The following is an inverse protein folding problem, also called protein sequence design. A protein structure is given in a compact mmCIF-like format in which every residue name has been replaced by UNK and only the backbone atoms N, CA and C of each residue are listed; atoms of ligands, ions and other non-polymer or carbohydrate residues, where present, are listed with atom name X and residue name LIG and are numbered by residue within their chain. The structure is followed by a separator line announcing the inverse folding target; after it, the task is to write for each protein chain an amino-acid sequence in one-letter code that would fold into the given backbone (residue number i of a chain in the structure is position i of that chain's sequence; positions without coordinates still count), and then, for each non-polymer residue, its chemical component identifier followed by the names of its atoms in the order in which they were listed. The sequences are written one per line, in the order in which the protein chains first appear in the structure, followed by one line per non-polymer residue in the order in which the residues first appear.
data_IF_565813913699
#
_entry.id   IF_565813913699
#
_cell.length_a   1.000
_cell.length_b   1.000
_cell.length_c   1.000
_cell.angle_alpha   90.00
_cell.angle_beta   90.00
_cell.angle_gamma   90.00
#
_symmetry.space_group_name_H-M   'P 1'
#
loop_
_entity.id
_entity.type
_entity.pdbx_description
1 polymer ?
#
# COMPACT_ATOMS: atom_id res chain seq x y z
N UNK A 1 -33.08 -19.09 -27.47
CA UNK A 1 -32.25 -17.81 -27.20
C UNK A 1 -33.38 -17.05 -26.08
N UNK A 2 -32.93 -17.46 -24.52
CA UNK A 2 -33.90 -16.23 -23.52
C UNK A 2 -32.71 -16.17 -22.68
N UNK A 3 -31.92 -15.28 -22.64
CA UNK A 3 -31.34 -14.25 -21.73
C UNK A 3 -32.28 -13.68 -21.11
N UNK A 4 -32.51 -14.15 -19.56
CA UNK A 4 -33.30 -13.67 -18.52
C UNK A 4 -33.24 -11.93 -17.97
N UNK A 5 -33.71 -11.45 -17.68
CA UNK A 5 -33.30 -9.94 -17.51
C UNK A 5 -32.73 -10.05 -16.42
N UNK A 6 -31.10 -9.37 -16.78
CA UNK A 6 -30.10 -8.59 -15.41
C UNK A 6 -30.45 -7.79 -14.89
N UNK A 7 -31.55 -8.17 -13.76
CA UNK A 7 -31.70 -7.19 -12.94
C UNK A 7 -30.63 -6.95 -11.87
N UNK A 8 -29.77 -5.91 -11.60
CA UNK A 8 -29.38 -5.72 -10.38
C UNK A 8 -30.23 -5.37 -9.31
N UNK A 9 -30.74 -6.41 -8.74
CA UNK A 9 -31.50 -6.24 -8.03
C UNK A 9 -30.43 -5.15 -6.43
N UNK A 10 -30.17 -4.19 -6.30
CA UNK A 10 -29.98 -3.16 -5.35
C UNK A 10 -31.27 -3.22 -4.30
N UNK A 11 -31.53 -4.21 -3.30
CA UNK A 11 -32.23 -3.98 -2.40
C UNK A 11 -31.59 -3.38 -1.56
N UNK A 12 -31.68 -1.68 -1.17
CA UNK A 12 -31.03 -0.95 -0.55
C UNK A 12 -31.02 -1.81 1.23
N UNK A 13 -29.90 -1.66 1.49
CA UNK A 13 -30.14 -2.14 3.00
C UNK A 13 -30.11 -0.45 3.41
N UNK A 14 -31.64 -0.11 4.26
CA UNK A 14 -31.76 1.06 4.93
C UNK A 14 -32.32 1.89 3.62
N UNK A 15 -32.83 2.21 2.70
CA UNK A 15 -33.72 3.29 2.26
C UNK A 15 -33.33 4.42 2.39
N UNK A 16 -32.18 4.80 2.17
CA UNK A 16 -31.58 6.25 2.59
C UNK A 16 -31.08 6.92 1.36
N UNK A 17 -32.12 8.10 1.09
CA UNK A 17 -31.86 9.08 0.03
C UNK A 17 -30.49 9.57 -0.07
N UNK A 18 -30.01 9.55 -1.01
CA UNK A 18 -28.69 10.55 -1.47
C UNK A 18 -28.72 11.80 -1.10
N UNK A 19 -27.98 11.86 0.05
CA UNK A 19 -27.98 13.45 0.50
C UNK A 19 -26.97 14.23 0.77
N UNK A 20 -26.60 15.00 -0.36
CA UNK A 20 -25.03 16.11 -0.56
C UNK A 20 -26.11 17.06 0.83
N UNK A 21 -25.44 17.16 1.59
CA UNK A 21 -26.08 18.07 2.64
C UNK A 21 -25.51 19.18 1.96
N UNK A 22 -26.60 20.00 1.07
CA UNK A 22 -26.16 21.39 1.03
C UNK A 22 -26.04 22.55 1.98
N UNK A 23 -24.94 22.87 2.35
CA UNK A 23 -24.10 23.79 2.78
C UNK A 23 -22.95 24.05 3.08
N UNK A 24 -22.26 23.06 2.90
CA UNK A 24 -20.78 22.83 2.64
C UNK A 24 -20.37 22.90 1.50
N UNK A 25 -18.82 23.87 1.04
CA UNK A 25 -18.18 23.63 -0.05
C UNK A 25 -18.40 22.05 -0.22
N UNK A 26 -18.87 21.38 -1.52
CA UNK A 26 -18.52 20.09 -1.38
C UNK A 26 -17.01 19.92 -2.16
N UNK A 27 -15.96 19.74 -1.56
CA UNK A 27 -14.94 19.36 -2.68
C UNK A 27 -14.87 18.28 -3.34
N UNK A 28 -14.03 18.88 -4.67
CA UNK A 28 -14.06 18.41 -6.16
C UNK A 28 -14.11 16.79 -5.48
N UNK A 29 -13.35 16.33 -4.64
CA UNK A 29 -13.54 14.73 -4.73
C UNK A 29 -14.56 13.99 -3.66
N UNK A 30 -15.07 14.77 -2.59
CA UNK A 30 -16.56 14.44 -2.34
C UNK A 30 -17.20 13.97 -3.17
N UNK A 31 -17.60 15.08 -4.19
CA UNK A 31 -18.09 15.13 -4.90
C UNK A 31 -18.39 13.78 -5.94
N UNK A 32 -16.55 13.16 -6.69
CA UNK A 32 -16.39 12.64 -7.17
C UNK A 32 -16.35 11.09 -6.34
N UNK A 33 -16.15 11.17 -4.82
CA UNK A 33 -16.53 9.91 -4.50
C UNK A 33 -18.09 9.62 -4.44
N UNK A 34 -18.78 10.33 -4.13
CA UNK A 34 -20.21 9.91 -4.30
C UNK A 34 -21.26 9.88 -5.52
N UNK A 35 -20.22 10.31 -6.69
CA UNK A 35 -20.53 9.41 -8.04
C UNK A 35 -19.97 8.40 -8.13
N UNK A 36 -18.93 8.20 -7.89
CA UNK A 36 -18.30 6.50 -7.78
C UNK A 36 -19.71 5.93 -6.99
N UNK A 37 -19.71 6.10 -6.32
CA UNK A 37 -20.71 4.78 -5.23
C UNK A 37 -22.33 5.22 -6.52
N UNK A 38 -22.68 5.80 -7.29
CA UNK A 38 -23.44 5.96 -7.86
C UNK A 38 -23.64 5.37 -9.18
N UNK A 39 -22.76 5.24 -9.50
CA UNK A 39 -21.97 3.94 -10.37
C UNK A 39 -21.37 3.02 -9.94
N UNK A 40 -22.19 2.23 -8.94
CA UNK A 40 -21.68 1.21 -8.54
C UNK A 40 -20.36 0.61 -7.91
N UNK A 41 -19.70 1.96 -7.51
CA UNK A 41 -18.31 1.64 -6.28
C UNK A 41 -18.59 1.22 -5.13
N UNK A 42 -18.14 0.05 -4.57
CA UNK A 42 -18.07 0.02 -3.15
C UNK A 42 -17.19 0.55 -2.61
N UNK A 43 -16.78 1.16 -1.54
CA UNK A 43 -15.47 1.48 -0.80
C UNK A 43 -14.05 0.53 -1.40
N UNK A 44 -13.27 0.69 -1.29
CA UNK A 44 -12.00 -0.04 -1.21
C UNK A 44 -11.95 -0.60 -0.61
N UNK A 45 -11.41 -0.50 0.51
CA UNK A 45 -11.66 -0.95 2.00
C UNK A 45 -12.85 -1.88 2.41
N UNK A 46 -13.81 -2.21 1.66
CA UNK A 46 -14.64 -3.23 2.02
C UNK A 46 -14.06 -4.64 0.75
N UNK A 47 -13.21 -4.14 0.14
CA UNK A 47 -13.04 -5.43 -0.66
C UNK A 47 -13.25 -6.95 0.33
N UNK A 48 -13.12 -7.54 -0.56
CA UNK A 48 -13.00 -8.92 0.26
C UNK A 48 -11.34 -9.58 0.83
N UNK A 49 -10.92 -9.10 -0.27
CA UNK A 49 -9.24 -9.02 -0.08
C UNK A 49 -8.66 -8.03 0.65
N UNK A 50 -9.35 -7.20 1.38
CA UNK A 50 -9.02 -5.67 1.89
C UNK A 50 -7.82 -5.96 3.54
N UNK A 51 -7.99 -7.28 3.48
CA UNK A 51 -7.41 -7.78 5.14
C UNK A 51 -6.08 -8.50 4.55
N UNK A 52 -5.29 -8.47 3.27
CA UNK A 52 -4.18 -8.35 2.85
C UNK A 52 -3.17 -6.99 3.09
N UNK A 53 -3.93 -5.60 2.91
CA UNK A 53 -3.82 -4.79 2.99
C UNK A 53 -3.57 -3.35 3.95
N UNK A 54 -5.05 -3.56 4.82
CA UNK A 54 -5.25 -2.87 5.57
C UNK A 54 -6.01 -3.19 6.52
N UNK A 55 -5.86 -3.15 7.99
CA UNK A 55 -6.62 -3.39 9.30
C UNK A 55 -7.04 -2.76 9.86
N UNK A 56 -8.32 -2.88 10.66
CA UNK A 56 -9.07 -1.70 12.38
C UNK A 56 -7.63 -2.08 13.09
N UNK A 57 -7.61 -0.37 13.72
CA UNK A 57 -7.07 -0.51 15.29
C UNK A 57 -7.85 -1.40 16.01
N UNK A 58 -7.00 -2.00 16.50
CA UNK A 58 -7.92 -2.93 17.76
C UNK A 58 -8.45 -1.69 18.97
N UNK A 59 -7.73 -1.33 19.48
CA UNK A 59 -7.84 -0.07 20.51
C UNK A 59 -8.95 0.70 20.15
N UNK A 60 -9.60 0.88 19.05
CA UNK A 60 -10.74 1.87 18.58
C UNK A 60 -11.93 0.89 18.73
N UNK A 61 -12.57 1.14 20.05
CA UNK A 61 -13.87 0.88 20.61
C UNK A 61 -15.50 1.14 19.96
N UNK A 62 -14.99 1.75 18.52
CA UNK A 62 -16.38 2.93 18.62
C UNK A 62 -16.84 1.79 17.31
N UNK A 63 -17.83 1.13 17.82
CA UNK A 63 -18.98 -0.60 16.55
C UNK A 63 -19.71 0.18 15.79
N UNK A 64 -19.92 1.54 16.03
CA UNK A 64 -20.24 2.33 14.24
C UNK A 64 -18.96 2.50 13.50
N UNK A 65 -17.87 2.42 13.81
CA UNK A 65 -16.80 2.38 13.13
C UNK A 65 -16.38 1.07 12.69
N UNK A 66 -16.40 -0.14 13.21
CA UNK A 66 -16.41 -1.18 12.77
C UNK A 66 -17.77 -1.86 12.00
N UNK A 67 -18.23 -1.28 11.97
CA UNK A 67 -19.58 -1.81 11.03
C UNK A 67 -19.32 -1.14 9.30
N UNK A 68 -19.15 -0.06 9.43
CA UNK A 68 -18.25 0.73 8.12
C UNK A 68 -17.05 -0.12 7.24
N UNK A 69 -16.61 -1.14 8.11
CA UNK A 69 -15.01 -1.95 7.86
C UNK A 69 -15.71 -3.04 7.55
N UNK A 70 -16.93 -3.57 7.69
CA UNK A 70 -16.98 -5.35 7.62
C UNK A 70 -16.74 -5.32 6.09
N UNK A 71 -15.72 -6.19 5.50
CA UNK A 71 -15.51 -6.73 3.60
C UNK A 71 -16.71 -7.18 3.59
N UNK A 72 -17.12 -7.19 2.49
CA UNK A 72 -17.93 -7.72 1.66
C UNK A 72 -17.69 -8.75 1.61
N UNK A 73 -18.86 -9.79 1.27
CA UNK A 73 -18.49 -11.48 1.66
C UNK A 73 -17.81 -11.81 -0.04
N UNK A 74 -18.47 -10.96 -1.07
CA UNK A 74 -17.42 -11.09 -2.78
C UNK A 74 -17.41 -9.49 -3.35
N UNK A 75 -16.23 -9.37 -3.76
CA UNK A 75 -16.19 -8.06 -4.48
C UNK A 75 -15.48 -8.66 -6.17
N UNK A 76 -16.33 -8.05 -7.02
CA UNK A 76 -15.51 -8.32 -8.34
C UNK A 76 -15.15 -6.90 -8.79
N UNK A 77 -13.47 -6.95 -8.75
CA UNK A 77 -12.23 -6.72 -8.84
C UNK A 77 -11.84 -6.00 -10.32
N UNK A 78 -12.46 -6.99 -11.31
CA UNK A 78 -12.14 -7.46 -12.76
C UNK A 78 -10.87 -7.10 -13.26
N UNK A 79 -9.94 -7.84 -12.04
CA UNK A 79 -8.47 -7.82 -12.02
C UNK A 79 -7.63 -7.27 -11.76
N UNK A 80 -8.28 -5.84 -11.08
CA UNK A 80 -7.57 -4.66 -10.43
C UNK A 80 -7.05 -4.74 -9.42
N UNK A 81 -5.81 -4.40 -8.83
CA UNK A 81 -4.84 -4.47 -8.07
C UNK A 81 -5.65 -3.58 -6.75
N UNK A 82 -5.87 -4.20 -5.37
CA UNK A 82 -6.37 -2.96 -4.37
C UNK A 82 -5.81 -1.52 -4.46
N UNK A 83 -5.87 -0.37 -4.26
CA UNK A 83 -5.85 0.54 -4.85
C UNK A 83 -5.95 1.77 -3.39
N UNK A 84 -4.65 1.80 -2.60
CA UNK A 84 -4.52 2.48 -1.11
C UNK A 84 -4.80 4.08 -1.78
N UNK A 85 -4.69 4.32 -3.00
CA UNK A 85 -5.10 5.83 -3.20
C UNK A 85 -6.34 5.79 -3.92
N UNK A 86 -7.20 5.09 -4.15
CA UNK A 86 -8.42 4.96 -4.56
C UNK A 86 -9.25 6.24 -3.99
N UNK A 87 -10.23 7.24 -4.62
CA UNK A 87 -11.07 8.24 -4.18
C UNK A 87 -12.25 7.35 -3.21
N UNK A 88 -12.50 6.16 -3.53
CA UNK A 88 -13.10 5.24 -2.46
C UNK A 88 -12.48 4.75 -1.46
N UNK A 89 -11.42 4.69 -0.77
CA UNK A 89 -10.53 4.33 0.10
C UNK A 89 -11.31 5.55 1.51
N UNK A 90 -11.29 5.29 2.21
CA UNK A 90 -11.25 5.92 3.50
C UNK A 90 -9.94 6.65 3.90
N UNK A 91 -9.67 7.63 4.53
CA UNK A 91 -8.74 8.13 5.11
C UNK A 91 -8.61 7.51 6.06
N UNK A 92 -7.60 7.58 7.43
CA UNK A 92 -7.20 6.29 8.34
C UNK A 92 -7.64 7.27 9.56
N UNK A 93 -8.84 8.37 9.65
CA UNK A 93 -8.75 9.12 11.08
C UNK A 93 -8.17 8.50 12.26
N UNK A 94 -7.98 9.62 12.87
CA UNK A 94 -7.32 9.95 14.22
C UNK A 94 -8.68 9.56 14.85
N UNK A 95 -8.42 8.65 15.37
CA UNK A 95 -9.65 7.92 16.43
C UNK A 95 -9.42 9.18 17.94
N UNK A 96 -10.37 8.55 19.03
CA UNK A 96 -10.55 9.67 20.34
C UNK A 96 -9.50 9.63 20.92
N UNK A 97 -8.50 8.57 20.96
CA UNK A 97 -7.34 8.51 21.49
C UNK A 97 -5.44 8.74 20.98
N UNK A 98 -6.06 9.52 19.86
CA UNK A 98 -4.57 10.15 19.17
C UNK A 98 -3.69 8.92 17.97
N UNK A 99 -5.03 8.04 17.58
CA UNK A 99 -4.48 6.59 16.68
C UNK A 99 -5.16 6.46 15.40
N UNK A 100 -4.79 6.33 14.58
CA UNK A 100 -5.33 5.67 13.26
C UNK A 100 -6.54 4.79 13.35
N UNK A 101 -7.96 5.14 12.60
CA UNK A 101 -8.95 3.83 13.18
C UNK A 101 -8.42 2.50 11.50
N UNK A 102 -7.55 3.42 10.14
CA UNK A 102 -7.34 2.19 9.24
C UNK A 102 -5.50 2.24 9.59
N UNK A 103 -5.21 0.83 9.48
CA UNK A 103 -3.91 0.67 9.70
C UNK A 103 -3.62 0.49 8.64
N UNK A 104 -2.33 0.74 7.53
CA UNK A 104 -2.25 0.04 6.31
C UNK A 104 -0.77 -1.40 6.79
N UNK A 105 -1.02 -2.10 6.31
CA UNK A 105 -0.12 -3.30 6.31
C UNK A 105 1.54 -3.10 6.21
N UNK A 106 1.87 -2.14 4.85
CA UNK A 106 2.86 -2.02 4.38
C UNK A 106 2.76 -0.26 5.00
N UNK A 107 3.61 0.30 6.19
CA UNK A 107 3.46 1.60 6.24
C UNK A 107 3.86 2.96 5.46
N UNK A 108 4.38 2.41 4.38
CA UNK A 108 4.77 3.46 3.65
C UNK A 108 3.01 4.02 2.71
N UNK A 109 2.13 3.23 2.30
CA UNK A 109 0.70 3.55 2.03
C UNK A 109 -0.02 4.27 3.50
N UNK A 110 0.46 4.71 4.44
CA UNK A 110 -0.63 4.79 5.37
C UNK A 110 -0.88 6.32 4.86
N UNK A 111 -0.37 6.88 4.47
CA UNK A 111 -0.51 8.69 4.17
C UNK A 111 -1.33 8.35 2.66
N UNK A 112 -1.31 7.67 1.53
CA UNK A 112 -2.03 7.50 0.58
C UNK A 112 -3.15 7.22 0.76
N UNK A 113 -3.80 6.89 1.60
CA UNK A 113 -5.11 6.58 2.18
C UNK A 113 -5.69 7.37 2.73
N UNK A 114 -7.49 8.09 1.70
CA UNK A 114 -8.31 8.59 2.03
C UNK A 114 -7.99 9.85 1.28
N UNK A 115 -7.27 10.49 0.35
CA UNK A 115 -7.03 11.28 -0.59
C UNK A 115 -8.50 11.76 -0.98
N UNK A 116 -8.71 13.14 -1.66
CA UNK A 116 -9.77 13.91 -1.88
C UNK A 116 -9.53 14.67 -3.42
N UNK A 117 -8.51 14.26 -3.76
CA UNK A 117 -8.02 15.59 -4.76
C UNK A 117 -8.47 14.91 -6.10
N UNK A 118 -8.22 13.76 -6.41
CA UNK A 118 -8.77 13.28 -7.38
C UNK A 118 -8.88 11.62 -7.43
N UNK A 119 -9.23 11.00 -8.92
CA UNK A 119 -9.45 9.86 -9.16
C UNK A 119 -8.37 9.03 -9.25
N UNK A 120 -7.88 7.57 -8.78
CA UNK A 120 -7.05 6.93 -9.45
C UNK A 120 -7.25 6.64 -10.72
N UNK A 121 -6.17 6.16 -11.93
CA UNK A 121 -6.32 5.19 -12.62
C UNK A 121 -7.56 4.56 -12.94
N UNK A 122 -7.01 3.22 -11.95
CA UNK A 122 -8.00 2.45 -11.38
C UNK A 122 -9.13 2.68 -11.24
N UNK A 123 -9.92 3.87 -10.56
CA UNK A 123 -11.24 4.64 -10.72
C UNK A 123 -11.87 4.85 -11.55
N UNK A 124 -11.11 5.33 -12.68
CA UNK A 124 -11.84 5.46 -13.94
C UNK A 124 -11.41 4.01 -14.82
N UNK A 125 -10.82 3.35 -14.49
CA UNK A 125 -10.69 2.07 -15.43
C UNK A 125 -11.58 0.93 -15.11
N UNK A 126 -11.89 0.91 -14.35
CA UNK A 126 -13.00 -0.05 -13.76
C UNK A 126 -14.57 0.43 -13.89
N UNK A 127 -14.61 1.57 -14.23
CA UNK A 127 -15.96 2.39 -14.39
C UNK A 127 -16.02 2.58 -16.05
N UNK A 128 -14.42 2.78 -16.56
CA UNK A 128 -14.81 2.42 -18.37
C UNK A 128 -14.85 1.10 -18.95
N UNK A 129 -14.31 -0.09 -17.89
CA UNK A 129 -14.72 -1.66 -18.14
C UNK A 129 -16.22 -1.93 -18.22
N UNK A 130 -16.84 -1.36 -16.67
CA UNK A 130 -18.33 -1.30 -16.77
C UNK A 130 -19.43 -0.81 -17.87
N UNK A 131 -18.94 0.57 -17.78
CA UNK A 131 -19.61 1.35 -18.70
C UNK A 131 -19.30 1.00 -20.47
N UNK A 132 -17.82 1.33 -20.46
CA UNK A 132 -17.44 1.82 -21.84
C UNK A 132 -16.82 0.69 -22.36
N UNK A 133 -16.99 -0.73 -21.78
CA UNK A 133 -15.92 -1.97 -22.40
C UNK A 133 -16.57 -2.31 -24.08
N UNK A 134 -17.54 -2.01 -24.00
CA UNK A 134 -18.13 -2.74 -26.04
C UNK A 134 -17.61 -1.41 -27.06
N UNK A 135 -17.27 -0.31 -26.27
CA UNK A 135 -16.98 1.10 -27.36
C UNK A 135 -15.85 0.63 -28.44
N UNK A 136 -14.95 0.02 -28.03
CA UNK A 136 -13.83 -0.33 -28.46
C UNK A 136 -13.68 -1.93 -29.15
N UNK A 137 -15.57 -2.42 -28.96
CA UNK A 137 -15.15 -3.54 -29.43
C UNK A 137 -15.13 -4.34 -30.70
N UNK A 138 -13.82 -5.42 -31.37
CA UNK A 138 -13.34 -5.98 -31.94
C UNK A 138 -11.82 -4.94 -32.61
N UNK A 139 -11.63 -4.40 -31.59
CA UNK A 139 -10.02 -4.18 -31.54
C UNK A 139 -9.10 -4.36 -30.44
N UNK A 140 -8.05 -5.15 -31.08
CA UNK A 140 -7.28 -5.96 -30.12
C UNK A 140 -6.07 -4.50 -29.16
N UNK A 141 -6.31 -5.02 -27.77
CA UNK A 141 -5.65 -3.60 -26.93
C UNK A 141 -4.42 -4.35 -27.11
N UNK A 142 -3.47 -3.28 -27.52
CA UNK A 142 -2.32 -3.19 -27.45
C UNK A 142 -1.47 -2.08 -26.64
N UNK A 143 -2.32 -1.83 -25.82
CA UNK A 143 -1.32 -1.09 -24.35
C UNK A 143 -1.25 -1.60 -23.82
N UNK A 144 -0.19 -1.33 -23.07
CA UNK A 144 1.22 -2.13 -22.18
C UNK A 144 1.16 -1.93 -21.05
N UNK A 145 1.84 -2.43 -20.40
CA UNK A 145 1.69 -2.09 -18.65
C UNK A 145 0.40 -1.74 -17.46
N UNK A 146 -0.86 -2.67 -17.86
CA UNK A 146 -1.77 -2.29 -17.67
C UNK A 146 -2.54 -1.10 -18.29
N UNK A 147 -2.51 -0.84 -19.24
CA UNK A 147 -3.15 0.41 -19.97
C UNK A 147 -4.44 -0.44 -20.78
N UNK A 148 -5.24 0.87 -20.89
CA UNK A 148 -6.06 0.24 -22.33
C UNK A 148 -6.50 1.11 -23.03
N UNK A 149 -7.34 0.94 -24.39
CA UNK A 149 -7.71 1.34 -25.23
C UNK A 149 -8.84 2.63 -24.84
N UNK A 150 -8.56 3.86 -24.96
CA UNK A 150 -9.40 5.11 -24.87
C UNK A 150 -10.99 4.88 -25.30
N UNK A 151 -11.94 4.48 -24.62
CA UNK A 151 -13.22 4.29 -25.41
C UNK A 151 -13.94 5.48 -25.72
N UNK A 152 -13.61 6.31 -26.04
CA UNK A 152 -13.59 7.17 -26.84
C UNK A 152 -13.08 8.26 -28.08
N UNK A 153 -11.84 6.96 -28.39
CA UNK A 153 -10.71 6.86 -29.07
C UNK A 153 -9.81 6.17 -29.06
N UNK A 154 -10.61 4.72 -30.22
CA UNK A 154 -10.27 3.61 -29.81
C UNK A 154 -8.54 2.93 -30.20
N UNK A 155 -7.76 4.32 -31.15
CA UNK A 155 -6.67 4.27 -31.43
C UNK A 155 -5.74 4.49 -30.20
N UNK A 156 -6.21 4.61 -29.39
CA UNK A 156 -5.45 5.94 -28.10
C UNK A 156 -5.35 5.00 -27.12
N UNK A 157 -3.97 5.03 -26.33
CA UNK A 157 -4.31 4.21 -25.06
C UNK A 157 -3.99 5.28 -23.67
N UNK A 158 -4.90 4.62 -22.61
CA UNK A 158 -4.89 5.17 -21.02
C UNK A 158 -3.85 4.41 -20.82
N UNK A 159 -3.07 4.99 -20.38
CA UNK A 159 -2.19 4.82 -19.44
C UNK A 159 -2.00 4.71 -17.81
N UNK A 160 -1.78 3.68 -17.05
CA UNK A 160 -0.96 3.98 -15.90
C UNK A 160 -0.59 5.24 -15.49
N UNK A 161 -0.83 5.80 -14.54
CA UNK A 161 0.30 6.71 -14.14
C UNK A 161 2.13 6.08 -13.83
N UNK A 162 2.76 7.67 -14.59
CA UNK A 162 4.15 6.49 -14.73
C UNK A 162 4.68 6.76 -16.07
N UNK A 163 3.62 5.75 -16.70
CA UNK A 163 3.87 4.71 -18.19
C UNK A 163 3.10 6.14 -18.60
N UNK A 164 3.31 6.42 -20.13
CA UNK A 164 2.96 7.18 -21.54
C UNK A 164 3.60 6.52 -22.66
N UNK A 165 3.73 7.05 -23.96
CA UNK A 165 3.52 6.97 -25.36
C UNK A 165 2.48 6.29 -25.38
N UNK A 166 2.22 5.89 -27.17
CA UNK A 166 1.54 5.75 -27.85
C UNK A 166 0.92 4.43 -26.94
N UNK A 167 1.54 3.55 -26.78
CA UNK A 167 1.11 2.36 -26.08
C UNK A 167 1.24 1.94 -24.62
N UNK A 168 1.75 2.77 -24.25
CA UNK A 168 1.67 3.09 -22.61
C UNK A 168 3.24 1.91 -22.30
N UNK A 169 4.75 1.75 -23.07
CA UNK A 169 5.59 1.23 -23.37
C UNK A 169 6.70 2.16 -22.52
N UNK A 170 6.38 3.24 -22.80
CA UNK A 170 7.86 4.44 -22.03
C UNK A 170 6.79 5.07 -20.61
N UNK A 171 8.14 5.47 -20.03
CA UNK A 171 7.78 6.56 -19.36
C UNK A 171 7.28 7.71 -19.51
N UNK A 172 6.16 7.59 -18.75
CA UNK A 172 5.45 8.96 -19.06
C UNK A 172 6.51 10.19 -19.19
N UNK A 173 6.16 11.40 -20.07
CA UNK A 173 7.29 11.99 -20.71
C UNK A 173 7.09 13.29 -19.12
N UNK A 174 8.49 13.70 -18.88
CA UNK A 174 8.59 14.68 -17.91
C UNK A 174 8.84 15.44 -18.66
N UNK A 175 7.71 16.79 -18.35
CA UNK A 175 8.12 18.39 -18.53
C UNK A 175 8.66 19.22 -17.49
N UNK A 176 9.72 19.73 -17.69
CA UNK A 176 10.55 20.57 -17.02
C UNK A 176 11.86 19.76 -16.34
N UNK A 177 12.54 18.90 -16.85
CA UNK A 177 13.36 18.02 -15.97
C UNK A 177 14.98 17.93 -17.07
N UNK A 178 16.04 18.10 -16.35
CA UNK A 178 17.42 17.56 -17.13
C UNK A 178 17.74 16.60 -15.91
N UNK A 179 18.44 15.20 -16.68
CA UNK A 179 18.99 14.67 -16.76
C UNK A 179 19.96 13.97 -16.02
N UNK A 180 20.86 13.62 -14.67
CA UNK A 180 21.62 13.79 -14.55
C UNK A 180 22.14 12.24 -13.87
N UNK A 181 21.89 11.95 -15.23
CA UNK A 181 22.98 10.66 -15.17
C UNK A 181 24.38 10.34 -15.01
N UNK A 182 24.74 10.67 -13.77
CA UNK A 182 26.44 9.99 -13.66
C UNK A 182 26.42 8.83 -13.06
N UNK A 183 27.88 7.91 -13.28
CA UNK A 183 28.11 6.84 -12.62
C UNK A 183 27.84 6.17 -11.32
N UNK A 184 27.37 5.36 -10.98
CA UNK A 184 26.22 4.67 -9.49
C UNK A 184 27.07 5.35 -8.56
N UNK A 185 26.92 5.61 -6.74
CA UNK A 185 26.47 5.20 -6.07
C UNK A 185 25.31 6.09 -5.09
N UNK A 186 25.29 7.53 -5.30
CA UNK A 186 24.43 8.56 -4.87
C UNK A 186 23.88 9.10 -5.98
N UNK A 187 22.50 8.76 -6.05
CA UNK A 187 21.80 9.95 -7.02
C UNK A 187 21.51 11.00 -5.94
N UNK A 188 22.07 12.06 -6.75
CA UNK A 188 21.67 13.47 -5.89
C UNK A 188 20.83 13.66 -6.97
N UNK A 189 19.54 14.36 -5.92
CA UNK A 189 18.18 14.67 -7.03
C UNK A 189 18.54 15.82 -6.60
N UNK A 190 18.80 17.14 -8.10
CA UNK A 190 18.58 18.39 -7.74
C UNK A 190 16.63 18.34 -8.35
N UNK A 191 16.25 19.67 -8.31
CA UNK A 191 15.05 20.27 -8.40
C UNK A 191 14.49 19.50 -9.63
N UNK A 192 14.74 18.56 -10.33
CA UNK A 192 14.30 17.90 -11.27
C UNK A 192 13.50 16.55 -11.72
N UNK A 193 13.40 15.86 -10.21
CA UNK A 193 13.07 14.59 -10.54
C UNK A 193 11.57 14.87 -10.39
N UNK A 194 11.18 14.51 -11.81
CA UNK A 194 9.69 14.50 -12.08
C UNK A 194 9.12 12.68 -12.58
N UNK A 195 10.11 11.54 -12.55
CA UNK A 195 9.74 10.39 -12.74
C UNK A 195 11.58 9.64 -12.87
N UNK A 196 11.58 8.72 -11.92
CA UNK A 196 12.58 7.89 -12.11
C UNK A 196 12.36 6.28 -12.46
N UNK A 197 12.84 5.73 -13.21
CA UNK A 197 12.69 4.06 -13.10
C UNK A 197 13.93 3.30 -13.08
N UNK A 198 13.61 2.50 -11.95
CA UNK A 198 15.14 1.83 -11.74
C UNK A 198 15.01 0.37 -12.25
N UNK A 199 15.49 -0.35 -12.93
CA UNK A 199 15.51 -1.87 -13.27
C UNK A 199 16.14 -2.60 -12.67
N UNK A 200 15.61 -3.88 -12.01
CA UNK A 200 16.49 -4.90 -11.76
C UNK A 200 17.26 -5.41 -12.70
N UNK A 201 18.54 -6.42 -11.63
CA UNK A 201 19.18 -7.43 -12.66
C UNK A 201 18.00 -8.58 -12.99
N UNK A 202 18.72 -9.44 -14.17
CA UNK A 202 17.44 -9.98 -14.30
C UNK A 202 17.27 -11.18 -13.22
N UNK A 203 16.22 -11.84 -12.65
CA UNK A 203 16.35 -12.74 -11.73
C UNK A 203 16.36 -12.41 -10.22
N UNK A 204 17.03 -11.17 -10.65
CA UNK A 204 16.84 -10.27 -8.89
C UNK A 204 15.74 -9.44 -8.47
N UNK A 205 15.63 -8.96 -6.95
CA UNK A 205 14.84 -8.05 -6.89
C UNK A 205 15.75 -6.68 -6.59
N UNK A 206 14.98 -5.52 -7.33
CA UNK A 206 15.74 -4.37 -6.73
C UNK A 206 15.10 -3.83 -5.24
N UNK A 207 15.83 -3.24 -4.90
CA UNK A 207 15.57 -2.89 -3.25
C UNK A 207 15.98 -1.13 -3.55
N UNK A 208 15.23 -0.10 -2.69
CA UNK A 208 15.50 1.06 -2.64
C UNK A 208 15.46 1.66 -0.72
N UNK A 209 16.58 2.22 -1.06
CA UNK A 209 16.36 3.07 0.88
C UNK A 209 16.26 4.55 0.43
N UNK A 210 15.41 5.01 0.85
CA UNK A 210 15.03 6.89 1.07
C UNK A 210 16.00 6.87 2.48
N UNK A 211 16.67 7.93 1.62
CA UNK A 211 17.71 9.05 3.17
C UNK A 211 17.18 10.18 3.15
N UNK A 212 16.92 10.84 3.94
CA UNK A 212 16.38 11.81 4.90
C UNK A 212 16.44 13.05 4.26
N UNK A 213 15.58 13.49 3.63
CA UNK A 213 16.29 15.30 2.90
C UNK A 213 16.04 16.12 3.95
N UNK A 214 16.78 16.94 3.26
CA UNK A 214 16.73 18.08 4.45
C UNK A 214 15.56 18.95 4.18
N UNK A 215 14.99 18.92 3.11
CA UNK A 215 13.70 20.04 3.28
C UNK A 215 12.32 19.31 3.57
N UNK A 216 12.28 18.32 4.13
CA UNK A 216 11.10 17.59 4.59
C UNK A 216 10.47 18.02 5.35
N UNK A 217 9.19 18.46 5.49
CA UNK A 217 8.48 19.35 7.07
C UNK A 217 8.69 18.40 8.16
N UNK A 218 9.40 19.36 9.40
CA UNK A 218 9.64 18.41 10.38
C UNK A 218 8.16 18.04 10.97
N UNK A 219 8.26 16.88 11.71
CA UNK A 219 7.74 15.90 12.94
C UNK A 219 6.19 16.03 12.84
N UNK A 220 6.43 17.68 13.85
CA UNK A 220 5.05 18.00 14.25
C UNK A 220 4.33 18.90 12.69
N UNK A 221 4.71 19.14 12.18
CA UNK A 221 3.52 20.20 11.12
C UNK A 221 3.42 19.02 10.01
N UNK A 222 3.26 17.91 10.04
CA UNK A 222 2.97 16.44 9.03
C UNK A 222 1.56 16.02 8.56
N UNK A 223 1.56 16.35 7.84
CA UNK A 223 -0.19 16.72 7.68
C UNK A 223 -0.73 14.78 7.55
N UNK A 224 -2.02 14.18 8.01
CA UNK A 224 -2.57 13.27 8.07
C UNK A 224 -2.57 12.71 6.51
N UNK A 225 -3.27 13.06 5.79
CA UNK A 225 -2.87 12.48 4.42
C UNK A 225 -1.68 13.67 3.56
N UNK A 226 -1.12 12.33 2.47
CA UNK A 226 -0.20 13.67 1.58
C UNK A 226 -0.82 14.95 0.32
N UNK A 227 -0.25 15.82 1.08
CA UNK A 227 -1.13 16.93 0.09
C UNK A 227 -0.60 16.83 -1.45
N UNK A 228 -0.63 17.91 -2.36
CA UNK A 228 -0.04 18.04 -3.59
C UNK A 228 1.22 17.82 -4.01
N UNK A 229 1.99 18.01 -2.78
CA UNK A 229 3.26 18.02 -2.29
C UNK A 229 3.74 16.57 -2.13
N UNK A 230 4.53 15.66 -2.96
CA UNK A 230 4.75 14.04 -2.53
C UNK A 230 6.04 13.55 -3.51
N UNK A 231 6.15 12.14 -2.73
CA UNK A 231 7.14 11.16 -3.47
C UNK A 231 6.15 10.38 -3.65
N UNK A 232 5.59 9.91 -5.10
CA UNK A 232 4.96 8.62 -5.01
C UNK A 232 5.82 7.66 -5.44
N UNK A 233 5.81 6.12 -4.51
CA UNK A 233 6.99 4.80 -5.03
C UNK A 233 6.00 3.81 -5.54
N UNK A 234 6.37 2.99 -6.54
CA UNK A 234 5.46 2.20 -6.88
C UNK A 234 6.83 1.65 -7.33
N UNK A 235 6.40 0.20 -6.56
CA UNK A 235 7.32 -0.78 -6.13
C UNK A 235 6.28 -2.06 -6.32
N UNK A 236 5.12 -2.51 -6.61
CA UNK A 236 4.34 -3.22 -6.90
C UNK A 236 4.24 -3.73 -8.23
N UNK A 237 3.99 -5.41 -8.89
CA UNK A 237 4.22 -5.36 -10.12
C UNK A 237 3.29 -5.11 -10.73
N UNK A 238 1.57 -4.85 -10.45
CA UNK A 238 0.72 -4.04 -11.21
C UNK A 238 0.75 -2.81 -11.10
N UNK A 239 1.31 -1.82 -11.72
CA UNK A 239 1.12 -0.26 -11.33
C UNK A 239 0.47 0.00 -11.97
N UNK A 240 -1.03 -0.44 -11.75
CA UNK A 240 -2.28 0.33 -11.95
C UNK A 240 -2.85 1.20 -10.75
N UNK A 241 -2.77 0.27 -9.55
CA UNK A 241 -2.99 1.03 -8.65
C UNK A 241 -2.21 2.13 -8.07
N UNK A 242 -2.42 3.17 -7.18
CA UNK A 242 -1.47 4.06 -7.07
C UNK A 242 -0.17 3.95 -6.14
N UNK A 243 1.16 4.38 -6.06
CA UNK A 243 2.28 3.85 -5.35
C UNK A 243 2.14 4.65 -4.19
N UNK A 244 3.15 4.31 -3.37
CA UNK A 244 2.75 4.70 -2.18
C UNK A 244 3.47 6.56 -1.78
N UNK A 245 2.34 6.76 -0.78
CA UNK A 245 2.91 8.46 -0.95
C UNK A 245 3.69 8.92 0.30
N UNK A 246 5.15 9.83 0.19
CA UNK A 246 5.66 9.75 1.25
C UNK A 246 5.82 11.30 1.30
N UNK A 247 5.65 11.96 1.94
CA UNK A 247 5.38 14.11 2.42
C UNK A 247 5.84 14.18 3.39
N UNK A 248 6.44 13.71 4.58
CA UNK A 248 6.81 13.46 5.67
C UNK A 248 8.13 13.27 6.13
N UNK A 249 9.27 13.36 6.94
CA UNK A 249 10.41 13.27 7.48
C UNK A 249 9.98 11.85 8.24
N UNK A 250 8.71 11.93 8.80
CA UNK A 250 8.24 10.80 9.97
C UNK A 250 8.26 9.42 8.97
N UNK A 251 7.81 9.20 8.07
CA UNK A 251 7.37 8.37 6.88
C UNK A 251 8.31 7.31 6.48
N UNK A 252 10.04 8.18 6.81
CA UNK A 252 11.25 7.97 6.31
C UNK A 252 11.80 7.82 7.95
N UNK A 253 11.79 8.34 9.25
CA UNK A 253 12.71 8.68 10.17
C UNK A 253 12.33 7.72 11.51
N UNK A 254 10.77 7.25 11.63
CA UNK A 254 10.20 7.03 12.73
C UNK A 254 10.77 5.37 13.47
N UNK A 255 11.25 4.78 12.36
CA UNK A 255 11.65 3.46 12.90
C UNK A 255 13.12 3.32 12.43
N UNK A 256 13.79 3.56 13.55
CA UNK A 256 15.01 2.82 12.87
C UNK A 256 15.82 3.07 11.65
N UNK A 257 16.76 3.74 11.40
CA UNK A 257 17.64 3.43 9.77
C UNK A 257 17.72 2.42 9.13
N UNK A 258 18.09 1.21 9.71
CA UNK A 258 18.10 0.10 9.40
C UNK A 258 16.49 0.31 8.26
N UNK A 259 15.13 0.53 8.60
CA UNK A 259 14.27 0.04 8.10
C UNK A 259 13.65 0.76 7.02
N UNK A 260 14.19 1.52 6.49
CA UNK A 260 13.63 2.40 5.31
C UNK A 260 13.70 1.82 3.84
N UNK A 261 13.88 0.49 4.04
CA UNK A 261 14.44 -0.05 2.43
C UNK A 261 12.73 -0.78 1.82
N UNK A 262 12.46 -0.01 1.03
CA UNK A 262 11.33 -0.68 0.03
C UNK A 262 11.89 -1.38 -0.83
N UNK A 263 11.23 -3.11 -1.28
CA UNK A 263 11.93 -3.72 -2.38
C UNK A 263 10.61 -4.14 -3.11
N UNK A 264 11.35 -4.32 -4.66
CA UNK A 264 10.16 -5.25 -5.38
C UNK A 264 9.33 -6.03 -4.93
N UNK A 265 8.09 -5.89 -5.17
CA UNK A 265 6.70 -6.95 -4.97
C UNK A 265 7.29 -8.43 -5.60
N UNK A 266 8.22 -8.23 -6.53
CA UNK A 266 8.48 -9.90 -7.40
C UNK A 266 9.85 -9.57 -7.53
N UNK A 267 10.86 -10.71 -8.43
CA UNK A 267 11.79 -10.09 -8.90
C UNK A 267 11.74 -9.64 -9.91
N UNK A 268 12.40 -9.04 -11.40
CA UNK A 268 12.26 -8.68 -12.08
C UNK A 268 11.15 -7.09 -12.53
N UNK A 269 10.66 -6.93 -11.26
CA UNK A 269 10.21 -5.67 -11.26
C UNK A 269 10.44 -4.31 -10.93
N UNK A 270 10.52 -3.37 -11.61
CA UNK A 270 11.13 -1.78 -12.04
C UNK A 270 10.11 -1.73 -10.71
N UNK A 271 10.99 -0.45 -9.98
CA UNK A 271 10.62 0.59 -9.60
C UNK A 271 10.42 1.70 -9.96
N UNK A 272 9.15 2.71 -10.32
CA UNK A 272 8.99 3.87 -10.51
C UNK A 272 8.40 4.34 -9.28
N UNK A 273 9.52 5.66 -9.18
CA UNK A 273 9.44 6.62 -8.16
C UNK A 273 9.39 7.83 -8.83
N UNK A 274 8.24 8.68 -8.23
CA UNK A 274 7.92 10.21 -8.82
C UNK A 274 7.76 11.18 -8.36
N UNK A 275 7.98 12.23 -8.72
CA UNK A 275 7.92 13.37 -7.74
C UNK A 275 6.69 14.26 -7.87
N UNK A 276 5.88 14.40 -7.07
CA UNK A 276 4.78 15.96 -7.26
C UNK A 276 5.00 17.41 -6.57
N UNK A 277 5.19 18.27 -7.23
CA UNK A 277 5.42 19.58 -5.85
C UNK A 277 4.46 20.28 -6.66
N UNK A 278 3.60 21.23 -5.51
CA UNK A 278 2.87 21.89 -5.66
C UNK A 278 3.11 23.36 -5.61
N UNK A 279 4.32 24.04 -5.34
CA UNK A 279 4.82 24.93 -5.29
C UNK A 279 6.54 25.09 -5.97
N UNK A 280 7.06 26.41 -6.40
CA UNK A 280 8.09 26.72 -7.46
C UNK A 280 8.93 25.98 -6.59
N UNK A 281 9.50 25.81 -5.14
CA UNK A 281 10.39 25.51 -4.48
C UNK A 281 11.13 24.33 -4.65
N UNK A 282 12.68 24.28 -4.41
CA UNK A 282 13.42 23.29 -4.62
C UNK A 282 13.10 21.99 -3.77
N UNK A 283 12.80 20.76 -4.08
CA UNK A 283 12.99 19.80 -3.10
C UNK A 283 13.58 18.51 -3.62
N UNK A 284 14.52 17.76 -3.05
CA UNK A 284 15.73 16.86 -3.51
C UNK A 284 15.17 15.84 -2.54
N UNK A 285 15.50 15.00 -2.84
CA UNK A 285 15.68 13.13 -2.31
C UNK A 285 16.65 12.31 -2.71
N UNK A 286 17.66 12.25 -1.36
CA UNK A 286 18.61 11.12 -2.03
C UNK A 286 17.81 9.60 -1.86
N UNK A 287 18.64 8.78 -2.67
CA UNK A 287 18.37 7.67 -2.49
C UNK A 287 19.36 6.39 -2.45
N UNK A 288 19.31 5.32 -2.01
CA UNK A 288 20.26 4.53 -2.47
C UNK A 288 19.90 3.44 -2.86
N UNK A 289 20.15 2.33 -3.50
CA UNK A 289 19.86 1.02 -3.76
C UNK A 289 20.66 0.20 -4.06
N UNK A 290 20.45 -1.29 -4.34
CA UNK A 290 20.88 -2.31 -4.37
C UNK A 290 19.56 -3.28 -5.89
N UNK A 291 20.62 -4.03 -6.62
CA UNK A 291 20.05 -4.61 -7.40
C UNK A 291 20.37 -6.30 -7.39
N UNK A 292 21.16 -6.62 -6.22
CA UNK A 292 21.38 -7.97 -5.86
C UNK A 292 21.20 -9.27 -5.03
N UNK A 293 19.71 -8.55 -4.63
CA UNK A 293 19.12 -7.97 -3.47
C UNK A 293 19.52 -8.27 -2.32
N UNK A 294 19.35 -8.05 -1.34
CA UNK A 294 20.13 -8.04 0.22
C UNK A 294 20.24 -8.99 1.16
N UNK A 295 22.04 -9.06 1.13
CA UNK A 295 23.00 -10.30 1.14
C UNK A 295 22.71 -9.85 2.98
N UNK A 296 21.88 -11.05 3.73
CA UNK A 296 21.26 -10.68 4.80
C UNK A 296 22.38 -11.58 6.09
N UNK A 297 22.84 -11.35 6.42
CA UNK A 297 24.08 -12.16 7.50
C UNK A 297 23.07 -11.93 8.97
N UNK A 298 23.63 -13.28 10.07
CA UNK A 298 23.02 -13.40 11.15
C UNK A 298 23.38 -11.93 11.93
N UNK A 299 22.85 -11.46 13.15
CA UNK A 299 22.85 -10.78 14.05
C UNK A 299 22.29 -10.90 15.42
N UNK A 300 22.79 -10.62 16.45
CA UNK A 300 22.57 -9.91 17.69
C UNK A 300 22.11 -8.98 18.17
N UNK A 301 22.45 -7.59 17.35
CA UNK A 301 22.59 -6.58 18.13
C UNK A 301 20.63 -6.05 17.52
N UNK A 302 19.79 -6.66 17.10
CA UNK A 302 18.56 -6.58 17.49
C UNK A 302 18.24 -5.40 18.42
N UNK A 303 17.77 -4.82 19.00
CA UNK A 303 16.44 -3.77 19.76
C UNK A 303 15.60 -5.29 19.97
N UNK A 304 15.28 -5.01 21.41
CA UNK A 304 14.48 -6.68 21.68
C UNK A 304 13.04 -5.92 21.57
N UNK A 305 12.27 -6.83 20.59
CA UNK A 305 11.40 -7.07 20.02
C UNK A 305 10.00 -5.95 20.99
N UNK A 306 10.25 -6.82 22.10
CA UNK A 306 9.21 -5.81 23.70
C UNK A 306 8.89 -4.52 23.33
N UNK A 307 10.61 -3.62 22.60
CA UNK A 307 10.16 -1.95 22.67
C UNK A 307 10.21 -1.94 20.85
N UNK A 308 9.93 -2.48 20.27
CA UNK A 308 9.39 -2.75 18.88
C UNK A 308 8.11 -2.57 18.75
N UNK A 309 7.16 -3.61 19.88
CA UNK A 309 5.81 -3.21 19.51
C UNK A 309 5.28 -1.83 19.64
N UNK A 310 4.43 -1.16 18.97
CA UNK A 310 3.95 0.16 18.77
C UNK A 310 2.50 -0.41 19.56
N UNK A 311 1.61 -0.22 20.66
CA UNK A 311 0.58 -0.75 20.61
C UNK A 311 -0.43 -0.09 19.68
N UNK A 312 -0.15 0.76 19.30
CA UNK A 312 -0.94 1.68 18.15
C UNK A 312 -0.95 1.27 17.10
N UNK A 313 -0.05 0.14 16.34
CA UNK A 313 0.33 -0.74 15.22
C UNK A 313 -0.19 -1.76 15.52
N UNK A 314 0.05 -2.39 16.70
CA UNK A 314 0.36 -4.07 16.78
C UNK A 314 -0.11 -4.10 18.15
N UNK A 315 -0.95 -4.27 18.47
CA UNK A 315 -1.77 -4.66 19.85
C UNK A 315 -1.98 -5.60 19.95
N UNK A 316 -1.60 -6.87 20.86
CA UNK A 316 -2.41 -7.60 21.11
C UNK A 316 -1.00 -8.85 21.27
N UNK A 317 -0.09 -8.58 20.80
CA UNK A 317 1.65 -9.24 20.69
C UNK A 317 2.38 -9.47 21.97
N UNK A 318 3.36 -10.48 22.18
CA UNK A 318 3.83 -10.34 23.25
C UNK A 318 4.92 -11.35 22.84
N UNK A 319 6.27 -11.34 23.44
CA UNK A 319 7.33 -12.03 23.27
C UNK A 319 7.09 -12.98 24.10
N UNK A 320 7.35 -14.28 23.38
CA UNK A 320 7.55 -15.48 24.41
C UNK A 320 8.70 -15.88 25.04
N UNK A 321 9.06 -16.24 26.69
CA UNK A 321 9.85 -16.71 27.09
C UNK A 321 10.43 -18.10 26.67
N UNK A 322 11.09 -18.59 26.96
CA UNK A 322 12.75 -18.24 26.51
C UNK A 322 13.06 -17.54 25.64
N UNK A 323 13.21 -15.78 25.59
CA UNK A 323 13.66 -15.02 25.04
C UNK A 323 15.11 -15.78 24.70
N UNK A 324 15.84 -17.07 23.64
CA UNK A 324 17.41 -17.05 23.60
C UNK A 324 18.02 -16.12 22.79
N UNK A 325 18.71 -14.92 23.75
CA UNK A 325 19.28 -14.32 23.16
C UNK A 325 20.80 -14.66 22.39
N UNK A 326 20.89 -15.55 23.31
CA UNK A 326 22.48 -16.42 22.81
C UNK A 326 22.25 -17.01 21.09
N UNK A 327 21.39 -17.39 20.72
CA UNK A 327 20.70 -17.61 19.79
C UNK A 327 20.42 -16.36 18.30
N UNK A 328 20.23 -15.16 18.99
CA UNK A 328 19.68 -14.53 17.87
C UNK A 328 18.35 -14.76 17.39
N UNK A 329 17.52 -15.50 18.01
CA UNK A 329 15.79 -15.93 17.88
C UNK A 329 15.64 -16.01 18.99
N UNK A 330 13.66 -15.17 18.41
CA UNK A 330 13.04 -15.05 19.18
C UNK A 330 11.09 -15.64 19.03
N UNK A 331 10.44 -15.52 19.97
CA UNK A 331 9.40 -15.81 19.80
C UNK A 331 7.96 -14.60 19.82
N UNK A 332 7.38 -14.38 18.92
CA UNK A 332 6.51 -13.62 19.36
C UNK A 332 4.74 -14.33 19.36
N UNK A 333 4.30 -14.21 20.53
CA UNK A 333 3.06 -14.88 20.79
C UNK A 333 2.00 -14.15 21.09
N UNK A 334 1.06 -14.41 21.17
CA UNK A 334 -0.38 -13.42 20.61
C UNK A 334 -1.26 -13.60 19.88
N UNK A 335 -0.56 -14.79 18.64
CA UNK A 335 -2.00 -15.25 17.93
C UNK A 335 -2.23 -16.43 17.83
N UNK A 336 -3.89 -16.43 18.18
CA UNK A 336 -3.79 -17.93 18.17
C UNK A 336 -3.71 -18.77 16.82
N UNK A 337 -3.89 -20.07 16.95
CA UNK A 337 -3.48 -21.17 15.89
C UNK A 337 -4.22 -20.73 14.55
N UNK A 338 -3.57 -20.56 13.29
CA UNK A 338 -4.46 -19.50 12.19
C UNK A 338 -3.86 -19.50 11.13
N UNK A 339 -4.18 -18.43 10.60
CA UNK A 339 -3.42 -17.96 9.49
C UNK A 339 -2.57 -16.36 10.19
N UNK A 340 -1.68 -15.81 9.15
CA UNK A 340 -1.42 -15.03 10.12
C UNK A 340 -0.80 -13.77 8.15
N UNK A 341 -1.07 -12.74 8.42
CA UNK A 341 -0.78 -11.39 7.83
C UNK A 341 0.08 -10.65 7.76
N UNK A 342 1.78 -11.02 7.00
CA UNK A 342 2.64 -9.40 6.70
C UNK A 342 3.57 -8.94 5.21
N UNK A 343 2.75 -7.98 5.12
CA UNK A 343 3.58 -7.33 3.61
C UNK A 343 2.46 -8.21 2.43
N UNK A 344 1.06 -7.82 2.51
CA UNK A 344 0.07 -8.85 1.83
C UNK A 344 0.28 -9.94 1.91
N UNK A 345 1.00 -10.59 2.55
CA UNK A 345 1.07 -12.55 2.51
C UNK A 345 0.90 -13.14 3.51
N UNK A 346 0.22 -14.10 3.13
CA UNK A 346 -0.71 -14.99 4.24
C UNK A 346 0.25 -16.43 4.73
N UNK A 347 0.36 -16.88 5.86
CA UNK A 347 1.42 -17.50 6.68
C UNK A 347 0.56 -18.09 7.48
N UNK A 348 0.03 -19.83 7.51
CA UNK A 348 -0.39 -20.38 8.60
C UNK A 348 0.86 -20.72 9.82
N UNK A 349 -0.26 -20.30 11.08
CA UNK A 349 0.43 -20.29 11.98
C UNK A 349 -0.10 -21.74 12.99
N UNK A 350 0.45 -22.38 13.32
CA UNK A 350 0.42 -24.40 13.80
C UNK A 350 0.36 -24.13 15.45
N UNK A 351 1.62 -22.92 15.43
CA UNK A 351 1.89 -23.34 17.15
C UNK A 351 1.14 -22.42 17.75
N UNK A 352 1.06 -21.07 17.35
CA UNK A 352 0.46 -19.88 18.36
C UNK A 352 1.42 -19.16 18.61
N UNK A 353 2.75 -19.18 18.07
CA UNK A 353 3.93 -18.42 18.23
C UNK A 353 4.59 -18.27 17.01
N UNK A 354 5.26 -17.41 16.59
CA UNK A 354 5.68 -16.71 15.31
C UNK A 354 7.54 -16.76 15.73
N UNK A 355 8.16 -17.71 15.16
CA UNK A 355 9.89 -17.59 15.41
C UNK A 355 10.41 -16.86 14.31
N UNK A 356 11.04 -15.99 14.94
CA UNK A 356 11.95 -14.79 14.31
C UNK A 356 13.15 -14.85 14.65
N UNK A 357 14.19 -14.49 14.00
CA UNK A 357 15.56 -13.73 14.20
C UNK A 357 15.93 -12.81 13.93
N UNK A 358 17.06 -12.36 14.01
CA UNK A 358 17.80 -11.11 14.18
C UNK A 358 18.94 -11.22 13.19
N UNK A 359 18.70 -10.04 12.08
CA UNK A 359 19.77 -10.12 10.87
C UNK A 359 20.56 -8.98 10.55
N UNK A 360 21.04 -8.42 10.08
CA UNK A 360 21.74 -7.47 9.25
C UNK A 360 22.38 -7.59 7.58
N UNK A 361 22.25 -6.34 7.42
CA UNK A 361 22.50 -6.54 5.80
C UNK A 361 23.87 -6.43 5.91
N UNK A 362 24.36 -7.07 4.56
CA UNK A 362 26.30 -6.88 4.62
C UNK A 362 26.50 -5.34 4.16
N UNK A 363 27.42 -5.03 4.65
CA UNK A 363 27.93 -3.50 4.70
C UNK A 363 26.74 -2.65 5.45
N UNK A 364 26.09 -2.87 6.52
CA UNK A 364 25.22 -2.11 7.32
C UNK A 364 25.77 -2.68 8.65
N UNK A 365 25.92 -1.50 9.56
CA UNK A 365 25.58 -1.65 10.67
C UNK A 365 24.50 -1.87 11.57
N UNK A 366 23.62 -1.94 11.04
CA UNK A 366 22.36 -2.26 11.76
C UNK A 366 21.24 -3.05 11.27
N UNK A 367 20.70 -3.66 12.37
CA UNK A 367 20.02 -4.96 12.42
C UNK A 367 18.73 -4.90 12.84
N UNK A 368 17.67 -5.90 12.31
CA UNK A 368 15.97 -6.10 12.07
C UNK A 368 16.07 -7.48 12.22
N UNK A 369 14.62 -7.67 12.73
CA UNK A 369 14.19 -9.38 12.92
C UNK A 369 13.25 -9.64 11.52
N UNK A 370 13.57 -10.99 11.62
CA UNK A 370 12.87 -11.68 10.31
C UNK A 370 12.14 -12.88 10.67
N UNK A 371 11.29 -13.62 9.69
CA UNK A 371 10.16 -14.77 10.16
C UNK A 371 11.17 -16.01 9.97
N UNK A 372 11.75 -16.88 10.39
CA UNK A 372 12.74 -17.96 10.28
C UNK A 372 12.22 -19.06 9.40
N UNK A 373 11.19 -19.04 9.28
CA UNK A 373 10.80 -20.19 8.19
C UNK A 373 11.14 -19.99 7.11
N UNK A 374 10.39 -19.01 6.23
CA UNK A 374 10.84 -18.62 4.99
C UNK A 374 11.36 -17.37 4.34
N UNK A 375 13.32 -17.91 4.81
CA UNK A 375 14.64 -16.98 4.31
C UNK A 375 14.29 -16.68 2.83
N UNK A 376 13.46 -16.82 1.74
CA UNK A 376 13.27 -16.21 0.58
C UNK A 376 12.14 -15.05 0.85
N UNK A 377 11.44 -14.70 1.81
CA UNK A 377 10.69 -13.78 2.31
C UNK A 377 11.54 -12.71 3.19
N UNK A 378 10.73 -11.74 2.59
CA UNK A 378 11.50 -10.51 3.34
C UNK A 378 11.52 -9.84 4.64
N UNK A 379 12.62 -9.46 4.90
CA UNK A 379 12.30 -8.78 6.72
C UNK A 379 10.99 -8.64 7.20
N UNK A 380 10.23 -9.66 8.25
CA UNK A 380 9.63 -9.72 8.97
C UNK A 380 9.40 -8.31 9.87
N UNK A 381 9.03 -7.02 9.54
CA UNK A 381 8.67 -6.07 10.47
C UNK A 381 7.84 -6.58 11.09
N UNK A 382 8.52 -6.52 12.92
CA UNK A 382 7.37 -7.13 14.05
C UNK A 382 6.19 -6.47 14.58
N UNK A 383 6.64 -4.81 13.62
CA UNK A 383 5.17 -4.35 13.92
C UNK A 383 4.15 -4.57 12.51
N UNK A 384 4.26 -5.07 11.55
CA UNK A 384 3.46 -5.51 10.86
C UNK A 384 3.07 -6.74 10.39
N UNK A 385 3.12 -7.52 11.69
CA UNK A 385 3.06 -8.85 11.55
C UNK A 385 1.46 -8.68 12.18
N UNK A 386 0.29 -9.58 11.37
CA UNK A 386 -1.24 -9.39 12.15
C UNK A 386 -1.63 -10.69 12.47
N UNK A 387 -2.28 -11.22 13.48
CA UNK A 387 -3.28 -12.24 13.14
C UNK A 387 -4.54 -12.38 12.70
N UNK A 388 -4.75 -13.31 11.36
CA UNK A 388 -6.13 -13.35 10.92
C UNK A 388 -6.43 -14.63 11.53
N UNK A 389 -8.31 -15.13 11.44
CA UNK A 389 -8.76 -15.83 11.47
C UNK A 389 -9.49 -15.94 10.51
N UNK A 390 -9.00 -17.65 9.54
CA UNK A 390 -10.02 -17.32 8.24
C UNK A 390 -10.37 -18.55 8.47
N UNK A 391 -12.08 -18.18 8.50
CA UNK A 391 -13.51 -19.24 8.42
C UNK A 391 -13.55 -19.87 7.06
N UNK A 392 -12.57 -20.81 6.35
CA UNK A 392 -12.70 -21.07 5.12
C UNK A 392 -13.85 -22.64 5.26
N UNK A 393 -14.41 -22.49 6.40
CA UNK A 393 -15.49 -23.61 5.76
C UNK A 393 -17.12 -22.84 5.70
N UNK A 394 -16.89 -21.55 5.39
CA UNK A 394 -18.46 -20.96 5.46
C UNK A 394 -18.06 -19.86 4.51
N UNK A 395 -17.31 -19.64 3.33
CA UNK A 395 -16.95 -18.87 2.74
C UNK A 395 -17.36 -17.45 3.30
N UNK A 396 -16.64 -17.22 4.49
CA UNK A 396 -16.75 -16.13 4.89
C UNK A 396 -15.55 -15.16 5.10
N UNK A 397 -15.12 -15.17 4.36
CA UNK A 397 -13.47 -14.45 3.90
C UNK A 397 -12.92 -14.79 5.38
N UNK A 398 -11.56 -13.68 5.56
CA UNK A 398 -10.56 -13.71 6.93
C UNK A 398 -11.14 -12.74 7.70
N UNK A 399 -11.10 -12.83 8.92
CA UNK A 399 -11.57 -11.92 9.86
C UNK A 399 -10.13 -11.65 10.54
N UNK A 400 -9.89 -10.36 11.17
CA UNK A 400 -8.65 -9.77 12.32
C UNK A 400 -8.89 -10.70 13.34
N UNK A 401 -8.19 -11.11 14.00
CA UNK A 401 -8.43 -11.46 15.68
C UNK A 401 -8.31 -9.45 16.76
N UNK A 402 -9.37 -9.89 17.43
CA UNK A 402 -9.14 -8.39 18.72
C UNK A 402 -9.04 -9.13 19.56
N UNK A 403 -8.62 -8.20 20.90
CA UNK A 403 -8.65 -8.78 21.91
C UNK A 403 -9.62 -9.51 22.42
N UNK A 404 -10.88 -8.78 21.54
CA UNK A 404 -12.00 -9.61 22.56
C UNK A 404 -12.23 -10.65 21.96
N UNK A 405 -11.41 -11.57 21.36
CA UNK A 405 -12.00 -12.75 20.49
C UNK A 405 -10.45 -13.81 20.72
N UNK A 406 -9.54 -13.21 21.42
CA UNK A 406 -8.37 -14.26 22.36
C UNK A 406 -9.28 -14.80 23.51
#
# INVERSE_FOLDING_TARGET
MEVGPKLAEMTPRNGKNFRLAGTVFVAKGTAGHELLHALALAHEMNRDDAFYFIKLNPSNRDKDWIENYEPLNKTDNFGFPYDFGSLMHYWASVGAFGYFNIITMSRFYQRTIGQRERLSFRDSAIINHIYCGDNCKGKKNECQNGGYLNPKQCDECLCPEGYGGAHCDQLEQNQNCVDLSGTPNNLEADWQIRKLKLRPKKGEKLIIKLNKPEDFKDVSDCPGICGPTHVEIKYRKDKRAQGALICCANDILRQNIARNWIEAEEKDVDIIISGRHATTDEVGFELTYETDGAKLLPSCACTDPHLLFDPKRSAGYFCVDPCDYSTCNMKIGGCSKGFLVFNDKVVQNESGALPISCHKREGSAESFWYYWKQKDIEPMRVEEVHCVRCDREKDKGCKYLTEENN
#
